data_IF_372830240392
#
_entry.id   IF_372830240392
#
_cell.length_a   1.000
_cell.length_b   1.000
_cell.length_c   1.000
_cell.angle_alpha   90.00
_cell.angle_beta   90.00
_cell.angle_gamma   90.00
#
_symmetry.space_group_name_H-M   'P 1'
#
loop_
_entity.id
_entity.type
_entity.pdbx_description
1 polymer ?
#
# COMPACT_ATOMS: atom_id res chain seq x y z
N UNK A 1 29.56 46.90 -13.51
CA UNK A 1 30.95 46.40 -12.82
C UNK A 1 30.83 45.49 -11.55
N UNK A 2 31.52 44.01 -12.09
CA UNK A 2 31.81 43.13 -10.60
C UNK A 2 30.67 42.15 -10.23
N UNK A 3 30.17 41.42 -11.05
CA UNK A 3 30.94 39.98 -11.54
C UNK A 3 31.68 39.23 -10.06
N UNK A 4 31.21 38.21 -9.88
CA UNK A 4 31.58 36.70 -9.43
C UNK A 4 30.94 36.44 -7.99
N UNK A 5 30.68 35.08 -7.90
CA UNK A 5 31.06 33.75 -8.66
C UNK A 5 30.56 32.63 -8.09
N UNK A 6 30.11 31.79 -8.43
CA UNK A 6 29.50 30.69 -7.43
C UNK A 6 30.83 29.28 -7.21
N UNK A 7 30.51 29.41 -6.28
CA UNK A 7 31.15 27.74 -6.01
C UNK A 7 31.14 26.51 -6.58
N UNK A 8 31.55 26.04 -7.23
CA UNK A 8 31.57 24.75 -7.61
C UNK A 8 31.74 23.63 -6.58
N UNK A 9 30.69 23.10 -6.03
CA UNK A 9 30.59 21.88 -5.34
C UNK A 9 30.89 20.62 -6.01
N UNK A 10 31.86 20.28 -5.93
CA UNK A 10 32.27 18.99 -6.61
C UNK A 10 31.73 17.88 -4.98
N UNK A 11 30.58 17.12 -5.84
CA UNK A 11 29.45 15.87 -5.73
C UNK A 11 30.35 14.97 -6.01
N UNK A 12 31.74 14.33 -4.35
CA UNK A 12 32.02 13.16 -4.74
C UNK A 12 30.71 11.71 -4.49
N UNK A 13 30.93 10.82 -5.84
CA UNK A 13 29.65 9.81 -6.04
C UNK A 13 29.60 9.44 -4.84
N UNK A 14 28.17 9.29 -4.87
CA UNK A 14 26.85 8.10 -4.07
C UNK A 14 25.33 8.59 -4.58
N UNK A 15 25.06 8.38 -5.37
CA UNK A 15 24.02 8.76 -5.94
C UNK A 15 22.64 8.67 -5.03
N UNK A 16 22.32 10.26 -4.03
CA UNK A 16 21.42 10.31 -3.18
C UNK A 16 19.98 11.30 -4.48
N UNK A 17 18.98 10.06 -4.37
CA UNK A 17 17.75 10.84 -4.94
C UNK A 17 17.38 11.56 -2.99
N UNK A 18 17.38 12.87 -3.67
CA UNK A 18 16.86 13.80 -2.57
C UNK A 18 15.51 14.89 -3.34
N UNK A 19 14.47 14.49 -2.91
CA UNK A 19 13.44 15.63 -3.41
C UNK A 19 13.56 17.02 -2.57
N UNK A 20 14.69 17.95 -3.37
CA UNK A 20 15.31 19.29 -3.28
C UNK A 20 14.02 19.68 -2.12
N UNK A 21 14.50 20.39 -0.67
CA UNK A 21 13.76 21.42 0.21
C UNK A 21 13.42 22.90 -0.83
N UNK A 22 12.86 23.41 -0.93
CA UNK A 22 11.59 24.89 -0.88
C UNK A 22 12.66 25.78 -0.50
N UNK A 23 13.00 26.41 -1.70
CA UNK A 23 13.21 27.99 -1.09
C UNK A 23 12.31 28.64 0.19
N UNK A 24 12.65 28.73 1.15
CA UNK A 24 11.64 29.96 2.07
C UNK A 24 12.21 30.67 1.37
N UNK A 25 10.59 31.48 0.91
CA UNK A 25 10.57 32.77 0.72
C UNK A 25 10.63 33.98 1.69
N UNK A 26 11.86 34.69 2.13
CA UNK A 26 12.44 35.23 3.24
C UNK A 26 11.34 36.72 3.13
N UNK A 27 10.30 36.51 3.55
CA UNK A 27 9.27 37.90 3.92
C UNK A 27 10.66 38.92 4.20
N UNK A 28 10.62 40.00 3.38
CA UNK A 28 11.04 41.38 2.85
C UNK A 28 9.97 42.17 3.42
N UNK A 29 10.18 42.38 4.95
CA UNK A 29 9.72 43.41 5.12
C UNK A 29 9.92 44.63 4.15
N UNK A 30 8.70 44.70 3.26
CA UNK A 30 9.02 46.33 2.19
C UNK A 30 8.06 47.19 2.71
N UNK A 31 8.27 48.42 2.59
CA UNK A 31 7.73 49.78 2.86
C UNK A 31 6.44 50.28 2.06
N UNK A 32 5.67 50.31 2.87
CA UNK A 32 4.06 50.13 2.60
C UNK A 32 3.68 51.31 1.34
N UNK A 33 4.06 51.39 0.79
CA UNK A 33 3.84 52.50 -0.41
C UNK A 33 4.38 52.22 -2.19
N UNK A 34 4.37 50.63 -1.82
CA UNK A 34 4.34 50.05 -3.01
C UNK A 34 3.42 48.62 -3.55
N UNK A 35 2.69 48.39 -3.66
CA UNK A 35 1.70 47.72 -3.95
C UNK A 35 2.06 47.35 -5.21
N UNK A 36 2.85 46.63 -5.55
CA UNK A 36 2.68 45.76 -6.72
C UNK A 36 2.56 44.43 -6.56
N UNK A 37 1.16 43.84 -7.25
CA UNK A 37 0.87 42.73 -7.34
C UNK A 37 1.49 41.84 -8.31
N UNK A 38 2.62 40.95 -7.00
CA UNK A 38 3.37 39.91 -8.08
C UNK A 38 2.24 38.88 -8.11
N UNK A 39 2.38 38.49 -9.15
CA UNK A 39 1.56 37.39 -9.97
C UNK A 39 2.74 35.96 -9.32
N UNK A 40 2.17 35.33 -8.81
CA UNK A 40 2.47 34.00 -8.31
C UNK A 40 2.41 33.50 -9.13
N UNK A 41 3.49 33.09 -9.91
CA UNK A 41 3.63 32.05 -11.37
C UNK A 41 3.31 31.11 -10.58
N UNK A 42 2.39 30.50 -12.01
CA UNK A 42 1.68 28.63 -11.51
C UNK A 42 2.89 27.54 -11.50
N UNK A 43 2.69 27.31 -10.15
CA UNK A 43 3.98 26.59 -9.72
C UNK A 43 4.05 25.34 -10.38
N UNK A 44 4.38 24.73 -11.59
CA UNK A 44 5.16 23.50 -12.62
C UNK A 44 5.11 22.42 -10.86
N UNK A 45 4.63 21.74 -11.31
CA UNK A 45 4.19 20.48 -10.15
C UNK A 45 5.85 20.16 -10.03
N UNK A 46 6.04 19.76 -8.70
CA UNK A 46 7.24 19.42 -8.56
C UNK A 46 7.91 18.03 -8.75
N UNK A 47 8.45 17.61 -10.16
CA UNK A 47 8.71 16.54 -10.82
C UNK A 47 9.97 16.28 -9.71
N UNK A 48 9.83 15.01 -8.88
CA UNK A 48 11.06 14.44 -8.34
C UNK A 48 12.09 13.44 -9.70
N UNK A 49 13.01 15.08 -9.66
CA UNK A 49 13.97 14.17 -10.29
C UNK A 49 15.32 13.35 -9.39
N UNK A 50 15.66 12.46 -10.06
CA UNK A 50 16.86 11.74 -9.22
C UNK A 50 17.77 12.42 -10.06
N UNK A 51 19.11 13.25 -9.58
CA UNK A 51 20.14 13.66 -10.02
C UNK A 51 20.99 11.99 -10.13
N UNK A 52 21.07 11.57 -11.93
CA UNK A 52 21.34 10.36 -12.04
C UNK A 52 20.89 9.77 -13.41
N UNK A 53 19.76 10.79 -13.99
CA UNK A 53 18.83 10.11 -15.01
C UNK A 53 17.95 8.47 -14.33
N UNK A 54 17.97 8.44 -13.44
CA UNK A 54 16.92 7.09 -13.47
C UNK A 54 16.21 7.33 -12.76
N UNK A 55 14.66 6.67 -13.26
CA UNK A 55 13.85 7.20 -12.73
C UNK A 55 13.52 6.52 -10.92
N UNK A 56 12.95 7.50 -9.96
CA UNK A 56 12.62 7.53 -8.54
C UNK A 56 11.99 6.20 -8.34
N UNK A 57 12.37 5.30 -6.92
CA UNK A 57 11.74 4.40 -7.17
C UNK A 57 10.66 4.31 -6.48
N UNK A 58 9.89 5.51 -6.22
CA UNK A 58 8.13 5.72 -6.17
C UNK A 58 7.43 5.25 -7.50
N UNK A 59 8.32 5.76 -8.74
CA UNK A 59 7.63 5.37 -10.31
C UNK A 59 7.76 3.70 -10.48
N UNK A 60 8.12 2.99 -9.54
CA UNK A 60 7.60 1.52 -9.74
C UNK A 60 6.88 0.88 -8.58
N UNK A 61 7.37 1.43 -7.57
CA UNK A 61 6.17 1.40 -6.22
C UNK A 61 4.56 1.41 -6.77
N UNK A 62 4.30 2.90 -7.17
CA UNK A 62 2.56 3.10 -7.86
C UNK A 62 2.48 2.06 -8.60
N UNK A 63 2.51 1.44 -9.90
CA UNK A 63 2.00 0.71 -10.65
C UNK A 63 1.78 -0.58 -9.89
N UNK A 64 2.66 -1.41 -9.26
CA UNK A 64 2.73 -2.49 -8.51
C UNK A 64 1.70 -2.48 -7.09
N UNK A 65 1.79 -1.19 -6.88
CA UNK A 65 0.54 -0.86 -6.33
C UNK A 65 -1.33 -0.78 -6.60
N UNK A 66 -0.85 -0.61 -7.54
CA UNK A 66 -2.35 -0.34 -8.73
C UNK A 66 -2.66 -2.27 -8.95
N UNK A 67 -1.86 -2.88 -9.16
CA UNK A 67 -1.94 -4.35 -9.49
C UNK A 67 -2.03 -5.23 -8.41
N UNK A 68 -1.35 -4.67 -7.16
CA UNK A 68 -1.75 -5.49 -6.14
C UNK A 68 -3.24 -5.34 -5.40
N UNK A 69 -3.50 -3.63 -5.41
CA UNK A 69 -4.60 -3.19 -5.11
C UNK A 69 -6.13 -3.63 -5.32
N UNK A 70 -5.31 -4.06 -6.69
CA UNK A 70 -6.69 -4.77 -7.36
C UNK A 70 -7.08 -6.33 -7.25
N UNK A 71 -5.74 -6.86 -7.12
CA UNK A 71 -5.74 -7.88 -6.90
C UNK A 71 -7.18 -8.07 -5.05
N UNK A 72 -6.39 -7.13 -4.35
CA UNK A 72 -6.86 -7.29 -3.27
C UNK A 72 -8.64 -6.95 -3.07
N UNK A 73 -9.08 -6.00 -3.97
CA UNK A 73 -10.26 -6.38 -3.97
C UNK A 73 -10.84 -7.12 -4.47
N UNK A 74 -10.58 -7.57 -5.95
CA UNK A 74 -11.15 -9.20 -6.23
C UNK A 74 -11.26 -10.23 -5.32
N UNK A 75 -9.96 -10.13 -4.66
CA UNK A 75 -9.81 -11.66 -3.43
C UNK A 75 -10.76 -10.97 -2.45
N UNK A 76 -11.06 -10.06 -1.77
CA UNK A 76 -12.01 -9.33 -0.66
C UNK A 76 -13.50 -9.94 -1.66
N UNK A 77 -13.69 -9.52 -2.22
CA UNK A 77 -15.07 -10.01 -3.29
C UNK A 77 -15.12 -11.13 -3.25
N UNK A 78 -14.43 -11.83 -3.51
CA UNK A 78 -14.45 -13.82 -3.57
C UNK A 78 -14.87 -14.48 -2.29
N UNK A 79 -13.66 -13.77 -1.29
CA UNK A 79 -14.44 -14.25 0.17
C UNK A 79 -15.49 -14.04 0.57
N UNK A 80 -15.61 -12.92 0.88
CA UNK A 80 -17.21 -12.20 0.63
C UNK A 80 -18.58 -13.04 0.34
N UNK A 81 -18.08 -14.08 -1.00
CA UNK A 81 -18.95 -15.00 -1.28
C UNK A 81 -19.10 -15.99 -0.47
N UNK A 82 -18.46 -16.16 0.98
CA UNK A 82 -18.36 -17.60 2.07
C UNK A 82 -19.62 -17.39 2.77
N UNK A 83 -20.05 -16.42 2.61
CA UNK A 83 -21.92 -15.76 3.17
C UNK A 83 -22.39 -17.38 2.77
N UNK A 84 -21.99 -17.57 1.49
CA UNK A 84 -22.60 -18.32 0.80
C UNK A 84 -22.13 -19.67 0.29
N UNK A 85 -21.95 -20.46 0.99
CA UNK A 85 -20.60 -21.41 0.65
C UNK A 85 -20.67 -22.30 -0.48
N UNK A 86 -22.05 -22.46 -0.65
CA UNK A 86 -21.93 -23.08 -2.11
C UNK A 86 -21.65 -22.06 -3.56
N UNK A 87 -21.51 -20.59 -3.32
CA UNK A 87 -21.13 -19.68 -4.31
C UNK A 87 -19.56 -19.12 -4.53
N UNK A 88 -19.42 -19.12 -3.07
CA UNK A 88 -17.71 -19.59 -2.51
C UNK A 88 -17.40 -20.73 -3.59
N UNK A 89 -17.44 -22.03 -3.32
CA UNK A 89 -17.15 -23.06 -3.75
C UNK A 89 -17.06 -23.01 -5.64
N UNK A 90 -18.51 -22.32 -5.92
CA UNK A 90 -18.60 -22.19 -7.37
C UNK A 90 -17.86 -21.35 -8.00
N UNK A 91 -17.14 -20.17 -7.04
CA UNK A 91 -16.01 -19.12 -7.72
C UNK A 91 -14.96 -19.72 -7.15
N UNK A 92 -14.62 -20.66 -6.51
CA UNK A 92 -12.98 -20.89 -6.28
C UNK A 92 -13.46 -21.99 -7.89
N UNK A 93 -14.11 -22.84 -8.03
CA UNK A 93 -13.91 -24.17 -9.24
C UNK A 93 -14.03 -23.46 -10.11
N UNK A 94 -14.48 -21.93 -10.80
CA UNK A 94 -14.22 -21.35 -11.99
C UNK A 94 -13.28 -20.72 -11.84
N UNK A 95 -12.19 -20.27 -10.78
CA UNK A 95 -10.78 -19.54 -10.75
C UNK A 95 -9.74 -21.15 -10.71
N UNK A 96 -10.27 -22.19 -10.56
CA UNK A 96 -9.08 -23.16 -10.56
C UNK A 96 -9.51 -23.84 -11.81
N UNK A 97 -10.53 -23.47 -12.64
CA UNK A 97 -10.80 -24.40 -14.01
C UNK A 97 -9.82 -23.75 -15.25
N UNK A 98 -9.23 -22.42 -14.58
CA UNK A 98 -7.92 -21.50 -15.46
C UNK A 98 -6.73 -22.64 -15.79
N UNK A 99 -6.49 -23.84 -14.80
CA UNK A 99 -6.00 -25.15 -15.19
C UNK A 99 -4.60 -24.19 -14.88
N UNK A 100 -3.48 -23.85 -16.20
CA UNK A 100 -2.46 -24.26 -16.29
C UNK A 100 -1.69 -22.54 -16.27
N UNK A 101 -2.88 -21.48 -16.69
CA UNK A 101 -2.83 -20.25 -16.11
C UNK A 101 -2.81 -19.88 -14.60
N UNK A 102 -3.49 -20.42 -13.94
CA UNK A 102 -3.41 -20.19 -12.55
C UNK A 102 -2.06 -20.06 -11.97
N UNK A 103 -1.18 -21.08 -11.64
CA UNK A 103 0.18 -21.37 -11.52
C UNK A 103 1.11 -19.83 -11.89
N UNK A 104 0.92 -19.71 -13.01
CA UNK A 104 1.66 -18.48 -13.89
C UNK A 104 1.44 -17.21 -13.06
N UNK A 105 -0.35 -16.60 -12.95
CA UNK A 105 -0.63 -15.98 -12.63
C UNK A 105 -0.58 -15.62 -11.02
N UNK A 106 -0.30 -16.47 -10.22
CA UNK A 106 0.06 -16.76 -8.62
C UNK A 106 1.91 -16.01 -8.53
N UNK A 107 2.84 -16.94 -9.44
CA UNK A 107 4.06 -16.80 -9.57
C UNK A 107 4.22 -15.47 -9.98
N UNK A 108 3.41 -14.57 -10.86
CA UNK A 108 3.63 -13.08 -11.17
C UNK A 108 3.49 -12.50 -10.44
N UNK A 109 2.52 -12.89 -9.36
CA UNK A 109 1.68 -12.18 -8.23
C UNK A 109 2.73 -12.01 -7.05
N UNK A 110 3.56 -13.07 -6.67
CA UNK A 110 4.02 -13.52 -5.55
C UNK A 110 5.17 -12.29 -6.56
N UNK A 111 5.79 -12.29 -7.62
CA UNK A 111 7.40 -11.77 -8.05
C UNK A 111 6.48 -10.03 -7.98
N UNK A 112 5.40 -9.62 -8.26
CA UNK A 112 5.39 -8.42 -7.96
C UNK A 112 5.27 -7.93 -6.97
N UNK A 113 4.41 -8.60 -5.46
CA UNK A 113 4.15 -8.54 -3.79
C UNK A 113 5.82 -8.43 -3.75
N UNK A 114 6.67 -9.19 -3.92
CA UNK A 114 7.93 -9.50 -3.77
C UNK A 114 8.90 -8.21 -3.86
N UNK A 115 8.54 -7.75 -5.19
CA UNK A 115 9.32 -6.50 -5.78
C UNK A 115 8.89 -4.93 -4.75
N UNK A 116 7.16 -4.97 -4.88
CA UNK A 116 6.86 -3.94 -4.09
C UNK A 116 7.29 -3.98 -2.39
N UNK A 117 7.66 -5.23 -2.22
CA UNK A 117 7.80 -5.27 -0.54
C UNK A 117 9.43 -4.61 -0.63
N UNK A 118 9.81 -4.51 -1.49
CA UNK A 118 11.57 -4.99 -1.50
C UNK A 118 11.62 -3.38 -1.85
N UNK A 119 11.37 -3.12 -2.56
CA UNK A 119 11.23 -1.23 -2.70
C UNK A 119 10.59 -0.17 -1.68
N UNK A 120 9.39 -1.37 -1.40
CA UNK A 120 8.74 -0.62 -0.06
C UNK A 120 10.01 -0.56 1.12
N UNK A 121 10.10 -1.18 1.51
CA UNK A 121 11.40 -1.32 2.70
C UNK A 121 12.35 -0.59 2.18
N UNK A 122 12.55 -0.51 1.17
CA UNK A 122 13.83 0.19 0.89
C UNK A 122 13.46 1.73 1.08
N UNK A 123 12.37 1.86 0.53
CA UNK A 123 11.57 3.73 0.68
C UNK A 123 11.97 3.66 2.39
N UNK A 124 11.01 2.86 3.12
CA UNK A 124 11.07 3.31 4.56
C UNK A 124 12.22 3.68 5.36
N UNK A 125 13.33 2.89 5.07
CA UNK A 125 14.45 2.96 5.67
C UNK A 125 15.05 4.00 5.24
N UNK A 126 14.96 4.78 4.21
CA UNK A 126 15.74 6.01 3.53
C UNK A 126 15.26 7.23 4.49
N UNK A 127 13.54 7.32 4.55
CA UNK A 127 13.12 8.31 4.83
C UNK A 127 12.71 8.24 6.51
N UNK A 128 13.06 7.19 7.32
CA UNK A 128 13.72 7.06 8.71
C UNK A 128 14.93 8.18 8.68
N UNK A 129 15.85 8.51 7.50
CA UNK A 129 16.88 9.39 7.79
C UNK A 129 16.25 10.72 7.75
N UNK A 130 15.56 10.96 6.70
CA UNK A 130 15.05 12.13 6.64
C UNK A 130 13.71 12.72 7.75
N UNK A 131 12.54 11.80 8.40
CA UNK A 131 12.64 12.00 9.94
C UNK A 131 13.07 12.56 10.61
N UNK A 132 14.49 12.00 11.14
CA UNK A 132 15.44 12.64 12.20
C UNK A 132 16.33 13.36 11.77
N UNK A 133 16.17 13.85 10.19
CA UNK A 133 16.97 15.23 10.04
C UNK A 133 16.00 16.47 9.33
N UNK A 134 14.94 16.26 10.28
CA UNK A 134 13.61 17.38 9.86
C UNK A 134 13.86 17.78 8.45
N UNK A 135 13.40 16.56 7.38
CA UNK A 135 12.73 17.08 6.47
C UNK A 135 11.40 17.15 5.76
N UNK A 136 11.11 17.87 5.56
CA UNK A 136 9.87 17.97 4.66
C UNK A 136 9.10 16.89 3.46
N UNK A 137 8.07 16.28 4.58
CA UNK A 137 7.02 15.28 3.65
C UNK A 137 5.96 15.48 2.79
N UNK A 138 5.66 15.71 2.03
CA UNK A 138 4.33 15.49 1.05
C UNK A 138 3.24 14.81 1.67
N UNK A 139 2.40 15.51 2.15
CA UNK A 139 0.74 15.51 2.68
C UNK A 139 0.95 14.89 4.25
N UNK A 140 0.01 14.70 4.86
CA UNK A 140 0.07 14.77 6.17
C UNK A 140 0.68 13.76 6.94
N UNK A 141 1.39 14.16 8.21
CA UNK A 141 2.65 13.23 8.23
C UNK A 141 1.45 11.95 8.84
N UNK A 142 0.50 12.06 9.42
CA UNK A 142 0.23 10.85 9.99
C UNK A 142 -0.74 9.78 9.08
N UNK A 143 -0.92 10.43 8.01
CA UNK A 143 -1.58 9.48 6.93
C UNK A 143 -0.01 8.43 6.44
N UNK A 144 1.20 9.89 6.33
CA UNK A 144 2.68 8.43 6.28
C UNK A 144 3.15 7.58 7.41
N UNK A 145 2.54 8.10 8.07
CA UNK A 145 2.63 7.11 9.69
C UNK A 145 1.58 5.92 9.35
N UNK A 146 0.61 5.74 9.39
CA UNK A 146 -0.17 5.27 9.15
C UNK A 146 -0.08 4.11 8.13
N UNK A 147 0.57 5.07 6.54
CA UNK A 147 0.80 3.83 5.45
C UNK A 147 1.63 2.63 6.13
N UNK A 148 2.78 3.54 7.00
CA UNK A 148 4.17 2.25 7.45
C UNK A 148 3.53 1.63 8.46
N UNK A 149 2.91 1.97 9.15
CA UNK A 149 2.10 0.96 10.56
C UNK A 149 1.32 -0.04 9.12
N UNK A 150 0.67 0.27 8.88
CA UNK A 150 -0.65 -0.93 8.37
C UNK A 150 0.35 -1.85 7.29
N UNK A 151 1.61 -1.00 6.29
CA UNK A 151 2.63 -1.72 5.72
C UNK A 151 3.03 -3.15 6.39
N UNK A 152 3.57 -2.94 7.70
CA UNK A 152 4.14 -3.32 8.83
C UNK A 152 3.43 -4.71 8.80
N UNK A 153 2.06 -4.41 9.65
CA UNK A 153 0.87 -4.97 9.92
C UNK A 153 0.38 -6.07 8.41
N UNK A 154 0.50 -5.55 7.53
CA UNK A 154 0.17 -6.11 6.41
C UNK A 154 1.27 -6.95 6.38
N UNK A 155 2.44 -6.93 6.06
CA UNK A 155 3.36 -7.86 5.44
C UNK A 155 3.84 -9.19 6.67
N UNK A 156 3.36 -8.87 7.70
CA UNK A 156 3.26 -9.84 8.70
C UNK A 156 2.04 -10.82 8.56
N UNK A 157 0.82 -10.10 8.40
CA UNK A 157 -0.50 -10.89 7.96
C UNK A 157 -0.48 -11.41 6.78
N UNK A 158 0.28 -11.19 5.78
CA UNK A 158 0.37 -11.56 4.11
C UNK A 158 1.52 -13.07 4.19
N UNK A 159 2.30 -12.94 5.17
CA UNK A 159 3.44 -14.04 4.88
C UNK A 159 2.86 -15.13 5.97
N UNK A 160 2.29 -15.17 7.16
CA UNK A 160 1.32 -15.78 7.84
C UNK A 160 -0.04 -16.31 6.74
N UNK A 161 -0.83 -15.41 6.31
CA UNK A 161 -1.82 -15.97 5.56
C UNK A 161 -1.63 -16.56 4.36
N UNK A 162 -0.28 -16.54 3.62
CA UNK A 162 0.38 -17.45 2.46
C UNK A 162 0.74 -18.63 3.00
N UNK A 163 1.53 -18.55 4.15
CA UNK A 163 2.31 -20.13 4.82
C UNK A 163 1.11 -20.77 5.26
N UNK A 164 0.16 -20.26 5.84
CA UNK A 164 -1.00 -20.91 6.57
C UNK A 164 -1.85 -21.49 4.92
N UNK A 165 -2.57 -21.26 4.39
CA UNK A 165 -3.35 -21.55 3.44
C UNK A 165 -2.85 -21.88 2.22
N UNK A 166 -1.61 -21.43 1.47
CA UNK A 166 -0.80 -21.54 0.10
C UNK A 166 -0.20 -23.09 0.11
N UNK A 167 -0.79 -23.66 -0.60
CA UNK A 167 -0.07 -25.24 -1.55
C UNK A 167 1.40 -25.19 -1.23
N UNK A 168 1.49 -24.64 -1.79
CA UNK A 168 3.29 -24.57 -2.03
C UNK A 168 4.16 -24.21 -0.69
N UNK A 169 3.58 -23.73 -0.21
CA UNK A 169 4.44 -23.68 1.59
C UNK A 169 3.69 -23.89 2.48
N UNK A 170 3.01 -25.45 1.96
CA UNK A 170 2.59 -26.41 3.19
C UNK A 170 1.02 -25.59 3.95
N UNK A 171 0.65 -25.14 3.26
CA UNK A 171 -1.20 -24.65 3.78
C UNK A 171 -2.01 -25.41 3.40
N UNK A 172 -3.30 -25.36 3.78
CA UNK A 172 -4.26 -26.16 4.27
C UNK A 172 -4.94 -25.92 3.46
N UNK A 173 -5.73 -25.11 2.69
CA UNK A 173 -6.51 -25.21 1.89
C UNK A 173 -6.64 -25.81 0.33
N UNK A 174 -7.67 -26.49 0.81
CA UNK A 174 -8.13 -27.36 -0.28
C UNK A 174 -9.16 -26.20 -1.77
N UNK A 175 -9.01 -26.23 -2.90
CA UNK A 175 -9.72 -26.00 -3.40
C UNK A 175 -11.12 -26.46 -3.89
N UNK A 176 -11.05 -28.22 -3.45
CA UNK A 176 -12.41 -28.97 -3.90
C UNK A 176 -13.20 -28.87 -2.38
N UNK A 177 -12.91 -28.17 -1.41
CA UNK A 177 -13.39 -28.45 -0.43
C UNK A 177 -13.29 -26.88 0.14
N UNK A 178 -13.78 -25.79 -0.46
CA UNK A 178 -12.59 -24.60 -0.16
C UNK A 178 -13.33 -23.91 1.33
N UNK A 179 -14.37 -23.97 1.59
CA UNK A 179 -15.17 -22.86 2.36
C UNK A 179 -14.74 -24.14 3.98
N UNK A 180 -15.11 -25.27 4.10
CA UNK A 180 -14.05 -25.89 5.68
C UNK A 180 -13.07 -25.97 5.14
N UNK A 181 -12.02 -26.01 4.64
CA UNK A 181 -10.69 -26.27 4.62
C UNK A 181 -9.80 -24.37 5.05
N UNK A 182 -10.86 -23.69 4.69
CA UNK A 182 -10.61 -22.36 5.09
C UNK A 182 -11.03 -22.12 6.03
N UNK A 183 -12.58 -22.47 6.97
CA UNK A 183 -12.89 -22.28 8.04
C UNK A 183 -12.26 -22.57 9.09
N UNK A 184 -11.53 -23.83 8.97
CA UNK A 184 -10.69 -24.97 9.58
C UNK A 184 -9.38 -24.30 9.84
N UNK A 185 -8.49 -23.72 8.94
CA UNK A 185 -7.24 -22.90 8.63
C UNK A 185 -7.79 -21.69 9.54
N UNK A 186 -8.37 -21.06 9.93
CA UNK A 186 -8.84 -19.67 10.44
C UNK A 186 -9.04 -19.96 12.26
N UNK A 187 -9.99 -20.89 12.23
CA UNK A 187 -10.21 -21.35 13.71
C UNK A 187 -9.61 -22.63 14.48
N UNK A 188 -9.05 -23.13 13.83
CA UNK A 188 -8.01 -24.35 13.90
C UNK A 188 -6.48 -24.34 13.90
N UNK A 189 -6.06 -23.26 13.74
CA UNK A 189 -4.59 -22.98 13.56
C UNK A 189 -3.63 -23.76 14.47
N UNK A 190 -3.67 -23.28 15.37
CA UNK A 190 -3.07 -24.38 16.59
C UNK A 190 -3.14 -26.18 16.39
N UNK A 191 -2.37 -27.10 16.45
CA UNK A 191 -2.94 -28.33 16.43
C UNK A 191 -2.99 -28.63 17.65
N UNK A 192 -4.10 -29.73 18.06
CA UNK A 192 -4.48 -30.21 19.29
C UNK A 192 -5.38 -29.20 20.09
N UNK A 193 -5.38 -28.02 20.04
CA UNK A 193 -6.34 -27.07 20.36
C UNK A 193 -7.61 -26.98 20.29
N UNK A 194 -8.66 -27.17 20.78
CA UNK A 194 -10.34 -27.09 20.49
C UNK A 194 -10.45 -25.87 19.68
N UNK A 195 -11.39 -25.93 19.12
CA UNK A 195 -12.13 -24.91 17.79
C UNK A 195 -12.42 -23.30 19.03
N UNK A 196 -12.24 -22.21 18.74
CA UNK A 196 -12.76 -21.29 19.75
C UNK A 196 -11.55 -20.90 20.84
N UNK A 197 -10.23 -21.78 21.11
CA UNK A 197 -9.60 -21.68 22.62
C UNK A 197 -8.36 -20.07 22.22
N UNK A 198 -8.44 -19.96 22.97
CA UNK A 198 -7.72 -18.64 23.28
C UNK A 198 -6.82 -17.98 22.10
N UNK A 199 -5.39 -19.23 21.88
CA UNK A 199 -5.02 -19.02 20.59
C UNK A 199 -5.59 -19.09 19.20
N UNK A 200 -6.33 -19.45 19.16
CA UNK A 200 -7.11 -19.91 17.71
C UNK A 200 -8.30 -18.21 17.78
N UNK A 201 -8.47 -18.11 18.88
CA UNK A 201 -9.35 -16.82 18.87
C UNK A 201 -8.24 -15.46 18.82
N UNK A 202 -7.17 -15.44 19.28
CA UNK A 202 -6.42 -14.22 18.81
C UNK A 202 -6.07 -14.63 17.44
N UNK A 203 -5.80 -15.73 16.66
CA UNK A 203 -5.19 -15.58 14.98
C UNK A 203 -6.20 -15.33 14.54
N UNK A 204 -7.85 -15.52 14.59
CA UNK A 204 -9.09 -15.34 13.78
C UNK A 204 -9.09 -13.24 13.90
N UNK A 205 -8.63 -12.91 15.60
CA UNK A 205 -8.88 -11.47 15.31
C UNK A 205 -7.34 -10.73 14.65
N UNK A 206 -6.18 -11.76 14.18
CA UNK A 206 -5.15 -11.27 13.45
C UNK A 206 -5.41 -10.94 12.18
N UNK A 207 -6.58 -11.99 11.91
CA UNK A 207 -6.89 -11.67 10.29
C UNK A 207 -8.03 -10.69 10.26
N UNK A 208 -8.74 -10.20 11.04
CA UNK A 208 -9.73 -8.86 10.61
C UNK A 208 -8.76 -7.90 11.27
N UNK A 209 -7.56 -7.96 12.10
CA UNK A 209 -6.48 -6.90 11.98
C UNK A 209 -5.89 -6.56 10.82
N UNK A 210 -5.67 -7.74 9.91
CA UNK A 210 -4.87 -7.70 8.51
C UNK A 210 -5.58 -6.93 7.68
N UNK A 211 -7.03 -7.48 7.61
CA UNK A 211 -7.95 -6.79 6.60
C UNK A 211 -7.75 -5.42 6.84
N UNK A 212 -8.06 -4.68 7.89
CA UNK A 212 -8.58 -3.30 7.84
C UNK A 212 -7.02 -2.52 7.33
N UNK A 213 -6.05 -3.26 8.11
CA UNK A 213 -4.33 -2.78 7.83
C UNK A 213 -4.78 -2.97 6.19
N UNK A 214 -4.82 -3.72 5.24
CA UNK A 214 -4.72 -3.91 3.63
C UNK A 214 -5.69 -2.74 3.52
N UNK A 215 -6.83 -2.79 3.80
CA UNK A 215 -7.56 -2.07 2.86
C UNK A 215 -6.86 -0.42 3.16
N UNK A 216 -6.88 0.35 3.85
CA UNK A 216 -6.32 1.36 4.32
C UNK A 216 -5.19 1.59 3.97
N UNK A 217 -4.40 0.99 3.74
CA UNK A 217 -2.90 0.58 2.69
C UNK A 217 -3.30 0.39 1.58
N UNK A 218 -4.05 0.20 0.92
CA UNK A 218 -4.20 -0.04 -0.45
C UNK A 218 -5.46 1.14 -0.84
N UNK A 219 -6.10 2.21 -0.09
CA UNK A 219 -6.57 2.72 -0.37
C UNK A 219 -6.34 3.98 0.01
N UNK A 220 -5.43 4.38 0.75
CA UNK A 220 -4.16 5.54 1.19
C UNK A 220 -2.87 5.15 -0.12
N UNK A 221 -2.50 4.18 -0.41
CA UNK A 221 -2.06 4.05 -1.62
C UNK A 221 -2.34 4.37 -3.18
N UNK A 222 -3.29 4.29 -3.30
CA UNK A 222 -4.05 4.49 -4.85
C UNK A 222 -4.28 5.93 -4.70
N UNK A 223 -4.15 6.95 -3.85
CA UNK A 223 -4.06 8.45 -3.96
C UNK A 223 -2.51 8.86 -3.96
N UNK A 224 -2.15 8.23 -3.55
CA UNK A 224 -0.32 8.78 -3.14
C UNK A 224 0.17 8.12 -4.41
N UNK A 225 -0.44 6.93 -4.85
CA UNK A 225 0.60 6.50 -6.53
C UNK A 225 -0.33 7.57 -7.35
N UNK A 226 -1.47 7.77 -7.47
CA UNK A 226 -2.09 9.03 -8.75
C UNK A 226 -0.86 10.28 -8.61
N UNK A 227 -0.74 10.95 -7.30
CA UNK A 227 0.22 11.94 -7.16
C UNK A 227 1.31 11.63 -7.92
N UNK A 228 1.96 10.53 -7.76
CA UNK A 228 3.70 10.06 -8.32
C UNK A 228 3.50 9.46 -9.74
N UNK A 229 2.54 9.08 -9.92
CA UNK A 229 2.23 8.88 -11.70
C UNK A 229 1.99 10.15 -12.39
N UNK A 230 1.21 11.56 -11.57
CA UNK A 230 0.92 12.92 -12.33
C UNK A 230 -0.15 12.51 -12.66
N UNK A 231 -0.92 11.59 -12.02
CA UNK A 231 -2.57 11.12 -12.65
C UNK A 231 -3.36 12.69 -12.03
N UNK A 232 -3.05 13.17 -11.01
CA UNK A 232 -3.62 13.93 -10.24
C UNK A 232 -2.62 15.36 -10.13
N UNK A 233 -2.75 16.67 -10.16
CA UNK A 233 -1.67 17.69 -10.70
C UNK A 233 -1.61 18.84 -9.50
N UNK A 234 -2.89 18.68 -9.20
CA UNK A 234 -3.65 19.81 -8.24
C UNK A 234 -3.70 19.41 -6.86
N UNK A 235 -3.53 20.02 -6.06
CA UNK A 235 -3.66 19.77 -4.29
C UNK A 235 -5.30 19.44 -4.67
N UNK A 236 -6.22 19.83 -4.94
CA UNK A 236 -7.52 19.69 -4.67
C UNK A 236 -7.89 18.73 -5.69
N UNK A 237 -7.18 18.30 -6.57
CA UNK A 237 -7.55 16.37 -6.95
C UNK A 237 -6.66 16.07 -6.30
N UNK A 238 -5.43 15.58 -5.84
CA UNK A 238 -5.32 14.60 -5.08
C UNK A 238 -5.87 14.55 -3.63
N UNK A 239 -6.81 15.50 -2.82
CA UNK A 239 -7.52 15.74 -1.81
C UNK A 239 -8.87 15.00 -2.14
N UNK A 240 -9.17 15.68 -3.62
CA UNK A 240 -10.34 14.68 -3.56
C UNK A 240 -10.39 13.30 -4.23
N UNK A 241 -9.56 12.38 -4.68
CA UNK A 241 -9.15 11.41 -4.74
C UNK A 241 -9.07 10.70 -3.41
N UNK A 242 -7.89 10.92 -2.75
CA UNK A 242 -7.91 10.98 -1.45
C UNK A 242 -9.24 10.16 -0.72
N UNK A 243 -10.14 11.27 -0.48
CA UNK A 243 -11.32 11.43 -0.04
C UNK A 243 -12.57 10.30 -0.33
N UNK A 244 -11.94 10.06 -1.94
CA UNK A 244 -13.19 9.00 -2.60
C UNK A 244 -12.57 7.42 -1.86
N UNK A 245 -11.17 8.05 -2.04
CA UNK A 245 -10.54 6.28 -1.68
C UNK A 245 -10.70 5.97 -0.29
N UNK A 246 -10.40 6.51 0.82
CA UNK A 246 -11.32 6.73 1.95
C UNK A 246 -12.55 6.55 2.20
N UNK A 247 -13.53 6.86 1.71
CA UNK A 247 -14.56 6.78 1.79
C UNK A 247 -15.10 5.56 0.94
N UNK A 248 -14.57 4.92 0.12
CA UNK A 248 -15.15 3.49 -0.36
C UNK A 248 -14.18 2.69 0.54
N UNK A 249 -13.37 2.50 1.25
CA UNK A 249 -12.77 1.75 2.03
C UNK A 249 -13.39 0.89 3.43
N UNK A 250 -14.83 2.02 3.63
CA UNK A 250 -16.00 0.71 4.46
C UNK A 250 -16.56 -0.39 3.70
N UNK A 251 -16.63 0.18 2.69
CA UNK A 251 -17.47 -1.31 1.68
C UNK A 251 -16.06 -2.23 1.45
N UNK A 252 -14.95 -2.15 1.44
CA UNK A 252 -13.99 -3.00 1.40
C UNK A 252 -13.88 -3.77 2.44
N UNK A 253 -13.60 -3.08 3.65
CA UNK A 253 -13.77 -3.82 4.75
C UNK A 253 -14.88 -4.61 5.37
N UNK A 254 -16.10 -3.86 4.92
CA UNK A 254 -17.16 -4.97 5.23
C UNK A 254 -16.96 -5.89 4.68
N UNK A 255 -16.67 -6.14 3.59
CA UNK A 255 -16.57 -7.56 2.57
C UNK A 255 -15.63 -8.38 3.25
N UNK A 256 -14.39 -7.72 3.54
CA UNK A 256 -13.46 -9.03 3.97
C UNK A 256 -13.89 -8.64 5.69
N UNK A 257 -14.54 -8.27 6.74
CA UNK A 257 -15.49 -8.27 7.75
C UNK A 257 -16.71 -9.75 7.41
N UNK A 258 -16.91 -9.62 6.20
CA UNK A 258 -18.07 -10.79 5.59
C UNK A 258 -17.85 -11.71 5.36
N UNK A 259 -16.39 -12.07 5.18
CA UNK A 259 -15.64 -13.30 4.79
C UNK A 259 -15.28 -13.91 6.17
N UNK A 260 -14.81 -13.19 7.31
CA UNK A 260 -14.09 -13.14 8.00
C UNK A 260 -15.13 -13.80 8.79
N UNK A 261 -15.92 -13.07 9.12
CA UNK A 261 -17.44 -13.75 9.74
C UNK A 261 -18.06 -15.02 9.15
N UNK A 262 -18.27 -15.34 8.07
CA UNK A 262 -18.22 -16.72 7.85
C UNK A 262 -17.87 -17.80 7.71
N UNK A 263 -16.18 -17.07 7.80
CA UNK A 263 -15.10 -18.49 7.51
C UNK A 263 -15.03 -18.82 9.25
N UNK A 264 -15.18 -17.59 10.27
CA UNK A 264 -14.50 -17.61 11.54
C UNK A 264 -15.49 -18.16 12.20
N UNK A 265 -17.07 -17.54 12.30
CA UNK A 265 -17.91 -17.49 13.54
C UNK A 265 -18.94 -18.48 13.00
N UNK A 266 -19.48 -18.58 11.29
CA UNK A 266 -20.43 -19.60 11.20
C UNK A 266 -19.82 -21.08 10.84
#
# INVERSE_FOLDING_TARGET
MCVEASPKSKCGGKSKCGCGGHGHAKTAVLNPRTIRTVKFGEEAGHQCSCSGGGRCPRHYLAPTGYVLGGFLILHLLVNALALWPGKFQSAVNHIHSLGAVLPVLEIGLIAVLSFHIAVGLRLMRRDKLKFITGGHFHGSPMRQWLQRVTAVIMLTFILFHVVTLHRWFGGRFDPHDAFSSASHTIWQFWRGETAGSFPNLLFAQFYLLGIVAAVYHVANGLATGAEVLGWTRTETAQDRLWRISICAAPALVLAGMAAWWALAVK
#
